data_IF_283746978244
#
_entry.id   IF_283746978244
#
_cell.length_a   1.000
_cell.length_b   1.000
_cell.length_c   1.000
_cell.angle_alpha   90.00
_cell.angle_beta   90.00
_cell.angle_gamma   90.00
#
_symmetry.space_group_name_H-M   'P 1'
#
loop_
_entity.id
_entity.type
_entity.pdbx_description
1 polymer ?
#
# COMPACT_ATOMS: atom_id res chain seq x y z
N UNK A 1 10.56 9.75 15.80
CA UNK A 1 9.06 9.08 15.94
C UNK A 1 8.30 9.49 15.25
N UNK A 2 7.60 8.82 13.67
CA UNK A 2 6.78 9.14 13.13
C UNK A 2 5.76 10.03 13.01
N UNK A 3 4.59 10.43 12.21
CA UNK A 3 3.51 11.09 12.52
C UNK A 3 2.68 9.90 12.51
N UNK A 4 1.50 10.04 13.00
CA UNK A 4 0.11 9.94 12.46
C UNK A 4 -0.56 10.15 11.40
N UNK A 5 -0.86 8.74 10.49
CA UNK A 5 -1.57 9.15 9.88
C UNK A 5 -3.01 9.04 9.83
N UNK A 6 -4.27 10.17 9.01
CA UNK A 6 -5.65 10.06 9.20
C UNK A 6 -5.91 9.41 7.96
N UNK A 7 -7.37 8.47 7.83
CA UNK A 7 -7.60 8.47 6.72
C UNK A 7 -9.28 8.22 7.28
N UNK A 8 -9.74 9.61 6.27
CA UNK A 8 -11.41 9.63 6.37
C UNK A 8 -11.79 8.87 5.31
N UNK A 9 -13.15 8.36 5.38
CA UNK A 9 -13.50 7.53 4.46
C UNK A 9 -15.37 8.32 4.66
N UNK A 10 -15.94 8.62 3.48
CA UNK A 10 -17.23 9.05 2.97
C UNK A 10 -17.56 7.83 2.15
N UNK A 11 -18.38 7.07 2.11
CA UNK A 11 -18.91 6.06 1.08
C UNK A 11 -20.50 6.02 1.27
N UNK A 12 -20.82 6.60 -0.17
CA UNK A 12 -22.46 6.28 0.25
C UNK A 12 -22.56 4.86 -0.93
N UNK A 13 -23.01 3.63 -0.04
CA UNK A 13 -22.99 2.14 -0.68
C UNK A 13 -24.47 2.27 -0.63
N UNK A 14 -24.64 1.14 -1.71
CA UNK A 14 -26.00 1.22 -2.06
C UNK A 14 -26.74 1.98 -2.92
N UNK A 15 -27.82 1.62 -4.16
CA UNK A 15 -28.75 2.49 -4.84
C UNK A 15 -29.29 3.60 -4.05
N UNK A 16 -29.68 4.46 -4.59
CA UNK A 16 -30.20 5.48 -3.94
C UNK A 16 -31.50 5.51 -3.12
N UNK A 17 -32.07 4.17 -2.81
CA UNK A 17 -33.29 4.01 -1.96
C UNK A 17 -33.08 2.91 -0.76
N UNK A 18 -31.57 2.72 -0.65
CA UNK A 18 -31.30 2.16 0.74
C UNK A 18 -29.66 2.74 0.61
N UNK A 19 -29.83 3.45 0.72
CA UNK A 19 -28.60 4.17 0.87
C UNK A 19 -28.44 4.69 2.24
N UNK A 20 -27.31 3.69 2.87
CA UNK A 20 -26.77 4.41 4.48
C UNK A 20 -25.20 5.06 4.17
N UNK A 21 -25.31 6.02 4.82
CA UNK A 21 -24.06 6.92 4.43
C UNK A 21 -23.19 6.11 6.13
N UNK A 22 -22.54 5.58 5.65
CA UNK A 22 -21.20 4.90 6.28
C UNK A 22 -20.32 5.89 6.66
N UNK A 23 -19.79 6.46 7.93
CA UNK A 23 -19.11 7.55 8.22
C UNK A 23 -18.26 6.83 9.24
N UNK A 24 -16.85 6.86 9.10
CA UNK A 24 -16.07 6.31 9.76
C UNK A 24 -14.11 6.99 10.23
N UNK A 25 -13.43 7.22 11.22
CA UNK A 25 -12.35 7.71 10.87
C UNK A 25 -11.38 6.53 11.35
N UNK A 26 -10.32 6.34 10.62
CA UNK A 26 -9.25 5.25 11.42
C UNK A 26 -8.01 6.06 11.29
N UNK A 27 -7.48 6.06 12.54
CA UNK A 27 -5.39 6.47 12.14
C UNK A 27 -4.56 5.23 12.57
N UNK A 28 -3.99 5.84 11.87
CA UNK A 28 -2.84 4.72 11.96
C UNK A 28 -1.66 5.50 12.22
N UNK A 29 -1.19 4.83 13.91
CA UNK A 29 0.11 5.28 14.54
C UNK A 29 1.21 4.23 14.50
N UNK A 30 2.22 4.70 14.37
CA UNK A 30 3.55 3.72 14.93
C UNK A 30 3.45 3.77 16.10
N UNK A 31 3.64 2.10 16.95
CA UNK A 31 3.56 1.75 17.89
C UNK A 31 4.83 1.60 18.41
N UNK A 32 5.78 1.85 17.63
CA UNK A 32 7.29 2.05 18.18
C UNK A 32 8.34 3.03 17.10
N UNK A 33 9.88 3.05 17.08
CA UNK A 33 10.80 3.70 16.83
C UNK A 33 11.31 2.95 15.58
N UNK A 34 10.97 1.48 15.26
CA UNK A 34 11.18 0.49 14.45
C UNK A 34 10.35 0.67 12.87
N UNK A 35 8.85 1.19 13.53
CA UNK A 35 7.55 1.94 12.56
C UNK A 35 7.94 2.95 11.70
N UNK A 36 7.72 2.63 10.38
CA UNK A 36 8.38 3.82 9.49
C UNK A 36 7.85 4.41 8.55
N UNK A 37 7.62 5.44 7.93
CA UNK A 37 6.22 5.35 6.30
C UNK A 37 7.09 5.42 5.43
N UNK A 38 6.35 4.96 4.75
CA UNK A 38 7.29 4.28 2.84
C UNK A 38 5.76 4.94 2.08
N UNK A 39 6.68 5.96 1.38
CA UNK A 39 5.50 6.63 0.59
C UNK A 39 6.60 6.67 -1.33
N UNK A 40 5.27 6.05 -2.37
CA UNK A 40 6.07 6.06 -3.37
C UNK A 40 4.62 6.06 -4.54
N UNK A 41 5.38 6.79 -5.51
CA UNK A 41 4.59 6.52 -7.28
C UNK A 41 5.57 5.23 -7.17
N UNK A 42 4.45 4.54 -7.79
CA UNK A 42 5.39 2.61 -8.32
C UNK A 42 4.61 2.68 -9.51
N UNK A 43 5.32 2.51 -10.37
CA UNK A 43 4.74 1.77 -11.76
C UNK A 43 4.75 0.40 -11.50
N UNK A 44 3.62 -0.05 -11.81
CA UNK A 44 3.09 -1.60 -11.48
C UNK A 44 2.99 -2.10 -12.96
N UNK A 45 3.96 -3.13 -13.39
CA UNK A 45 3.92 -3.46 -14.71
C UNK A 45 2.89 -4.69 -14.84
N UNK A 46 3.05 -5.39 -15.88
CA UNK A 46 1.65 -6.29 -16.55
C UNK A 46 2.55 -7.65 -15.98
N UNK A 47 4.15 -7.85 -15.31
CA UNK A 47 4.25 -8.91 -15.03
C UNK A 47 4.31 -9.06 -13.25
N UNK A 48 4.21 -10.03 -12.67
CA UNK A 48 4.01 -9.93 -11.14
C UNK A 48 5.25 -9.82 -10.40
N UNK A 49 5.34 -8.10 -9.66
CA UNK A 49 6.78 -8.06 -8.98
C UNK A 49 6.04 -7.25 -7.88
N UNK A 50 7.17 -7.23 -6.97
CA UNK A 50 7.18 -6.99 -5.85
C UNK A 50 6.41 -5.31 -5.91
N UNK A 51 5.22 -4.95 -4.65
CA UNK A 51 4.83 -3.80 -4.93
C UNK A 51 5.38 -2.75 -4.20
N UNK A 52 6.17 -3.07 -3.03
CA UNK A 52 7.20 -2.10 -2.11
C UNK A 52 8.19 -2.28 -2.94
N UNK A 53 9.64 -1.34 -2.68
CA UNK A 53 10.65 -1.49 -2.76
C UNK A 53 11.56 0.63 -3.26
N UNK A 54 12.38 0.24 -2.20
CA UNK A 54 13.15 1.85 -2.08
C UNK A 54 13.64 1.61 -1.24
N UNK A 55 13.31 3.24 -0.16
CA UNK A 55 13.98 3.56 1.00
C UNK A 55 12.28 4.04 1.65
N UNK A 56 12.88 4.43 3.19
CA UNK A 56 12.03 4.53 4.09
C UNK A 56 12.21 6.02 3.55
N UNK A 57 10.60 7.41 4.08
CA UNK A 57 10.65 8.56 4.38
C UNK A 57 11.63 8.99 6.17
N UNK A 58 12.40 9.63 5.96
CA UNK A 58 13.47 10.58 6.62
C UNK A 58 12.54 11.89 7.05
N UNK A 59 11.73 11.43 8.19
CA UNK A 59 11.09 12.74 9.11
C UNK A 59 11.51 13.54 10.30
N UNK A 60 12.72 12.80 10.21
CA UNK A 60 13.90 13.92 10.97
C UNK A 60 15.01 14.00 9.98
N UNK A 61 15.83 15.22 9.99
CA UNK A 61 17.31 15.88 9.46
C UNK A 61 17.92 14.48 9.35
N UNK A 62 18.60 14.08 8.35
CA UNK A 62 19.80 12.99 7.81
C UNK A 62 20.91 13.82 7.95
N UNK A 63 22.25 13.29 8.10
CA UNK A 63 23.46 13.70 7.68
C UNK A 63 23.63 13.70 5.86
N UNK A 64 24.53 14.68 5.87
CA UNK A 64 24.09 14.78 4.24
C UNK A 64 24.67 13.91 3.22
N UNK A 65 26.02 12.98 3.76
CA UNK A 65 26.64 11.93 3.11
C UNK A 65 25.79 10.15 4.09
N UNK A 66 25.05 10.59 4.80
CA UNK A 66 24.26 9.51 4.82
C UNK A 66 23.25 9.03 4.26
N UNK A 67 22.90 8.03 3.63
CA UNK A 67 22.12 7.12 2.87
C UNK A 67 20.48 6.97 3.62
N UNK A 68 19.62 7.17 3.40
CA UNK A 68 17.94 6.63 3.85
C UNK A 68 18.14 5.00 3.85
N UNK A 69 17.65 4.79 4.86
CA UNK A 69 17.17 3.39 5.33
C UNK A 69 16.52 2.70 4.36
N UNK A 70 17.12 1.85 3.82
CA UNK A 70 16.61 0.98 2.87
C UNK A 70 15.45 0.21 3.42
N UNK A 71 14.37 -0.29 2.60
CA UNK A 71 13.10 -1.16 2.85
C UNK A 71 13.83 -2.36 2.67
N UNK A 72 13.63 -3.53 3.77
CA UNK A 72 14.10 -4.89 3.38
C UNK A 72 12.72 -5.63 3.21
N UNK A 73 13.00 -6.94 2.81
CA UNK A 73 11.95 -7.54 2.20
C UNK A 73 11.46 -8.38 3.31
N UNK A 74 11.87 -8.82 4.51
CA UNK A 74 11.02 -8.84 5.63
C UNK A 74 10.24 -7.90 6.56
N UNK A 75 11.07 -6.61 6.40
CA UNK A 75 9.67 -5.68 7.18
C UNK A 75 8.73 -5.65 7.07
N UNK A 76 8.00 -6.01 8.12
CA UNK A 76 6.33 -6.26 8.42
C UNK A 76 5.37 -5.07 8.17
N UNK A 77 4.29 -5.30 7.09
CA UNK A 77 3.30 -4.05 6.68
C UNK A 77 2.18 -3.83 7.29
N UNK A 78 2.49 -3.42 8.36
CA UNK A 78 1.25 -3.47 9.77
C UNK A 78 0.02 -2.13 8.88
N UNK A 79 0.54 -1.80 8.07
CA UNK A 79 -0.59 -1.09 7.41
C UNK A 79 -0.31 -0.57 5.72
N UNK A 80 -1.09 -0.65 4.76
CA UNK A 80 -1.06 -0.63 3.26
C UNK A 80 -2.21 0.41 2.97
N UNK A 81 -1.87 1.47 1.78
CA UNK A 81 -2.54 2.29 1.33
C UNK A 81 -2.02 2.21 -0.33
N UNK A 82 -3.22 1.98 -1.30
CA UNK A 82 -2.76 1.85 -2.43
C UNK A 82 -4.04 2.51 -3.48
N UNK A 83 -3.45 3.46 -4.08
CA UNK A 83 -4.49 4.33 -4.82
C UNK A 83 -4.24 3.77 -6.38
N UNK A 84 -4.81 3.22 -7.33
CA UNK A 84 -4.53 3.47 -8.63
C UNK A 84 -4.81 4.55 -9.41
N UNK A 85 -4.58 5.31 -9.79
CA UNK A 85 -4.18 6.58 -10.78
C UNK A 85 -4.59 6.88 -12.12
N UNK A 86 -4.35 5.23 -12.70
CA UNK A 86 -5.12 5.27 -14.17
C UNK A 86 -6.56 4.81 -14.70
N UNK A 87 -6.64 5.28 -15.54
CA UNK A 87 -8.51 5.72 -15.54
C UNK A 87 -9.27 4.66 -16.06
N UNK A 88 -7.99 3.65 -17.07
CA UNK A 88 -9.25 2.19 -17.08
C UNK A 88 -8.57 0.95 -17.01
N UNK A 89 -7.02 0.58 -16.88
CA UNK A 89 -5.96 -0.71 -16.80
C UNK A 89 -5.97 -1.01 -14.74
N UNK A 90 -6.20 -1.96 -14.59
CA UNK A 90 -6.64 -2.56 -13.37
C UNK A 90 -5.57 -2.94 -12.70
N UNK A 91 -5.71 -3.15 -11.29
CA UNK A 91 -4.22 -3.39 -10.48
C UNK A 91 -4.83 -4.70 -9.65
N UNK A 92 -3.73 -5.84 -9.86
CA UNK A 92 -4.28 -7.05 -8.46
C UNK A 92 -2.72 -7.02 -7.72
N UNK A 93 -2.90 -7.14 -6.71
CA UNK A 93 -1.83 -7.66 -6.06
C UNK A 93 -3.18 -9.17 -5.24
N UNK A 94 -1.54 -9.53 -4.55
CA UNK A 94 -1.48 -10.54 -3.33
C UNK A 94 -0.71 -10.51 -2.49
N UNK A 95 -1.01 -11.10 -1.29
CA UNK A 95 -0.62 -10.60 0.01
C UNK A 95 0.37 -11.96 0.61
N UNK A 96 0.68 -13.26 0.06
CA UNK A 96 0.76 -14.11 0.59
C UNK A 96 2.43 -15.24 -0.13
N UNK A 97 2.92 -13.51 -1.05
CA UNK A 97 4.16 -13.85 -1.49
C UNK A 97 3.93 -14.90 -2.96
N UNK A 98 2.62 -15.55 -3.25
CA UNK A 98 2.28 -15.80 -4.36
C UNK A 98 2.60 -15.21 -5.45
N UNK A 99 2.09 -15.84 -6.52
CA UNK A 99 2.44 -15.34 -7.94
C UNK A 99 1.28 -13.83 -8.17
N UNK A 100 1.43 -12.59 -8.28
CA UNK A 100 0.10 -12.14 -8.63
C UNK A 100 -0.36 -12.03 -10.26
N UNK A 101 -1.59 -12.32 -10.01
CA UNK A 101 -2.27 -12.99 -11.52
C UNK A 101 -3.42 -11.85 -11.50
N UNK A 102 -4.69 -11.32 -13.38
CA UNK A 102 -5.66 -11.15 -13.08
C UNK A 102 -6.59 -12.15 -13.26
N UNK A 103 -5.84 -13.70 -12.47
CA UNK A 103 -6.66 -14.51 -12.50
C UNK A 103 -7.02 -15.85 -11.19
N UNK A 104 -6.07 -14.28 -10.06
CA UNK A 104 -5.11 -15.48 -8.55
C UNK A 104 -6.45 -15.16 -7.89
N UNK A 105 -6.86 -16.70 -7.19
CA UNK A 105 -8.28 -16.55 -6.34
C UNK A 105 -8.54 -15.62 -5.37
N UNK A 106 -7.49 -15.59 -4.52
CA UNK A 106 -7.48 -14.74 -3.27
C UNK A 106 -6.69 -13.22 -3.81
N UNK A 107 -6.77 -12.87 -5.29
CA UNK A 107 -6.57 -11.26 -5.59
C UNK A 107 -7.11 -10.54 -5.07
N UNK A 108 -6.80 -9.23 -4.76
CA UNK A 108 -7.32 -8.03 -4.25
C UNK A 108 -7.12 -7.22 -5.49
N UNK A 109 -8.06 -7.02 -6.00
CA UNK A 109 -8.49 -6.03 -7.33
C UNK A 109 -8.75 -4.46 -6.71
N UNK A 110 -8.01 -3.76 -6.92
CA UNK A 110 -7.67 -2.41 -7.05
C UNK A 110 -7.89 -2.13 -8.48
N UNK A 111 -9.58 -1.69 -9.13
CA UNK A 111 -9.71 -1.18 -10.13
C UNK A 111 -9.69 0.24 -10.38
N UNK A 112 -9.64 0.32 -12.07
CA UNK A 112 -9.14 1.82 -12.45
C UNK A 112 -9.75 3.22 -11.65
N UNK A 113 -8.99 4.08 -11.50
CA UNK A 113 -9.03 5.32 -10.14
C UNK A 113 -10.14 4.77 -8.87
N UNK A 114 -9.47 3.56 -8.30
CA UNK A 114 -9.56 3.36 -7.13
C UNK A 114 -9.23 3.19 -5.98
N UNK A 115 -9.13 3.35 -4.65
CA UNK A 115 -8.10 2.93 -3.69
C UNK A 115 -8.15 1.84 -2.92
N UNK A 116 -7.39 1.09 -2.47
CA UNK A 116 -7.84 -0.03 -0.91
C UNK A 116 -6.49 0.65 -0.02
N UNK A 117 -7.44 -0.36 0.59
CA UNK A 117 -6.49 0.13 2.38
C UNK A 117 -6.65 -0.87 2.95
N UNK A 118 -5.47 -1.38 3.95
CA UNK A 118 -5.85 -2.55 5.09
C UNK A 118 -4.98 -2.50 6.38
N UNK A 119 -5.04 -2.83 7.45
CA UNK A 119 -4.22 -3.33 8.30
C UNK A 119 -4.07 -4.77 7.87
N UNK A 120 -2.40 -5.03 8.05
CA UNK A 120 -2.04 -6.29 7.14
C UNK A 120 -1.02 -7.04 8.59
N UNK A 121 -1.43 -7.65 9.78
CA UNK A 121 -0.91 -8.43 10.84
C UNK A 121 0.24 -9.41 11.03
N UNK A 122 0.41 -9.89 10.01
CA UNK A 122 1.53 -10.82 9.52
C UNK A 122 2.54 -10.63 8.38
N UNK A 123 2.00 -9.59 6.99
CA UNK A 123 2.54 -9.70 5.82
C UNK A 123 3.82 -9.11 5.80
N UNK A 124 4.63 -9.25 5.07
CA UNK A 124 5.94 -8.62 4.93
C UNK A 124 5.73 -7.95 3.83
N UNK A 125 6.94 -7.33 3.42
CA UNK A 125 7.23 -6.67 2.16
C UNK A 125 7.55 -7.76 0.83
N UNK A 126 7.81 -8.53 1.24
CA UNK A 126 8.12 -9.98 -0.12
C UNK A 126 7.11 -10.87 -0.22
N UNK A 127 5.58 -10.24 0.88
CA UNK A 127 4.31 -11.31 0.32
C UNK A 127 3.17 -10.64 -0.18
N UNK A 128 3.99 -8.73 -0.69
CA UNK A 128 3.13 -8.00 -1.23
C UNK A 128 3.79 -7.93 -3.10
N UNK A 129 3.12 -8.76 -3.80
CA UNK A 129 3.65 -8.66 -5.44
C UNK A 129 2.06 -8.16 -6.37
N UNK A 130 2.10 -7.36 -7.10
CA UNK A 130 1.47 -6.81 -8.11
C UNK A 130 1.45 -6.80 -9.64
N UNK A 131 0.25 -6.86 -10.06
CA UNK A 131 0.25 -6.93 -11.56
C UNK A 131 -0.90 -5.75 -12.04
N UNK A 132 -0.60 -5.41 -13.44
CA UNK A 132 -1.78 -4.73 -14.06
C UNK A 132 -2.17 -5.89 -14.91
N UNK A 133 -3.30 -5.01 -14.53
CA UNK A 133 -4.38 -5.99 -15.95
C UNK A 133 -3.91 -5.63 -17.50
N UNK A 134 -3.50 -4.57 -17.60
CA UNK A 134 -2.47 -4.47 -19.03
C UNK A 134 -1.79 -3.36 -18.78
N UNK A 135 -0.35 -3.45 -19.56
CA UNK A 135 0.50 -2.23 -19.77
C UNK A 135 0.86 -2.08 -18.29
N UNK A 136 1.27 -0.54 -18.26
CA UNK A 136 1.82 -0.02 -16.63
C UNK A 136 1.28 0.84 -16.32
N UNK A 137 1.08 0.96 -15.05
CA UNK A 137 -0.19 1.92 -13.60
C UNK A 137 0.82 2.38 -13.44
N UNK A 138 0.40 3.67 -12.68
CA UNK A 138 0.89 3.91 -11.33
C UNK A 138 0.37 3.86 -10.62
N UNK A 139 0.89 3.72 -8.97
CA UNK A 139 -0.17 3.53 -7.69
C UNK A 139 0.42 4.75 -7.17
N UNK A 140 -0.05 5.49 -6.51
CA UNK A 140 0.43 5.83 -5.45
C UNK A 140 0.11 4.98 -4.40
N UNK A 141 1.07 4.65 -3.09
CA UNK A 141 1.73 3.58 -2.11
C UNK A 141 1.96 4.06 -1.06
N UNK A 142 1.35 4.08 -0.10
CA UNK A 142 1.68 4.37 1.13
C UNK A 142 1.46 3.61 2.37
N UNK A 143 2.76 2.95 2.84
CA UNK A 143 2.64 2.03 3.88
C UNK A 143 3.18 2.13 5.22
N UNK A 144 2.83 2.12 6.65
CA UNK A 144 3.45 2.13 7.70
C UNK A 144 3.83 0.57 8.11
N UNK A 145 5.71 0.18 7.73
CA UNK A 145 6.26 -1.16 7.87
C UNK A 145 7.23 -0.60 9.60
N UNK A 146 7.11 -1.97 9.97
CA UNK A 146 8.39 -2.14 11.23
C UNK A 146 9.16 -2.56 10.71
N UNK A 147 10.17 -1.62 10.88
CA UNK A 147 11.81 -2.14 10.00
C UNK A 147 12.55 -3.49 11.14
N UNK A 148 12.66 -4.16 10.47
CA UNK A 148 13.00 -5.28 10.77
C UNK A 148 14.82 -5.37 10.49
N UNK A 149 15.85 -4.39 10.99
CA UNK A 149 16.74 -4.80 10.96
C UNK A 149 17.79 -5.96 11.17
#
# INVERSE_FOLDING_TARGET
>A
MANSATINVTATLLPDTISKVIEGSCTISPADANDKWYYKFTNVSNSSTDLIAGYFLDYTGIDDDTAPTAVASADKVNFLFIKNTHASADVYIVLDAGTASTSVGDGIKIAAGHSWFGNLPNTTVADIHAITSTGTVDCVVAALLDDVA
#
